data_IF_396366003136
#
_entry.id   IF_396366003136
#
_cell.length_a   1.000
_cell.length_b   1.000
_cell.length_c   1.000
_cell.angle_alpha   90.00
_cell.angle_beta   90.00
_cell.angle_gamma   90.00
#
_symmetry.space_group_name_H-M   'P 1'
#
loop_
_entity.id
_entity.type
_entity.pdbx_description
1 polymer ?
#
# COMPACT_ATOMS: atom_id res chain seq x y z
N UNK A 1 -9.20 -1.70 0.25
CA UNK A 1 -10.09 -0.59 0.61
C UNK A 1 -10.90 0.22 -0.57
N UNK A 2 -12.14 0.76 -0.43
CA UNK A 2 -12.65 0.69 -1.46
C UNK A 2 -13.54 1.61 -0.99
N UNK A 3 -14.76 2.01 -2.52
CA UNK A 3 -15.21 3.26 -2.42
C UNK A 3 -16.90 2.81 -1.36
N UNK A 4 -17.51 3.31 0.19
CA UNK A 4 -18.45 3.06 0.69
C UNK A 4 -19.83 3.25 -0.31
N UNK A 5 -20.70 2.67 -0.25
CA UNK A 5 -21.94 3.12 -1.26
C UNK A 5 -22.16 3.23 -2.60
N UNK A 6 -20.65 2.56 -3.14
CA UNK A 6 -21.01 2.09 -4.47
C UNK A 6 -20.91 0.53 -4.76
N UNK A 7 -21.78 0.35 -5.83
CA UNK A 7 -22.23 -1.02 -6.29
C UNK A 7 -21.93 -0.69 -7.90
N UNK A 8 -21.45 -1.83 -8.73
CA UNK A 8 -20.26 -2.89 -8.62
C UNK A 8 -19.63 -2.24 -7.08
N UNK A 9 -18.47 -3.53 -5.96
CA UNK A 9 -17.49 -2.46 -5.51
C UNK A 9 -16.99 -2.16 -6.75
N UNK A 10 -16.05 -1.23 -6.25
CA UNK A 10 -14.73 -0.49 -7.05
C UNK A 10 -13.90 -0.46 -5.27
N UNK A 11 -12.73 -1.26 -6.13
CA UNK A 11 -11.69 -1.51 -5.18
C UNK A 11 -10.19 -0.85 -5.26
N UNK A 12 -9.77 0.08 -4.27
CA UNK A 12 -9.09 1.43 -4.75
C UNK A 12 -7.21 0.92 -4.36
N UNK A 13 -7.41 0.06 -3.81
CA UNK A 13 -6.14 -0.29 -2.99
C UNK A 13 -6.05 -1.75 -2.02
N UNK A 14 -5.23 -2.34 -2.29
CA UNK A 14 -4.72 -4.02 -1.42
C UNK A 14 -3.56 -4.27 -0.88
N UNK A 15 -3.49 -4.39 0.07
CA UNK A 15 -2.24 -4.61 0.87
C UNK A 15 -1.97 -5.85 0.59
N UNK A 16 -1.78 -6.70 0.46
CA UNK A 16 -0.93 -8.12 -0.29
C UNK A 16 -1.58 -8.78 -1.15
N UNK A 17 -1.50 -7.81 -2.02
CA UNK A 17 -1.40 -8.57 -3.50
C UNK A 17 -0.80 -9.52 -4.00
N UNK A 18 0.70 -9.71 -3.84
CA UNK A 18 1.39 -11.01 -3.92
C UNK A 18 1.19 -12.03 -3.32
N UNK A 19 0.72 -11.93 -1.88
CA UNK A 19 0.42 -12.61 -0.92
C UNK A 19 -1.04 -13.00 -0.22
N UNK A 20 -2.09 -13.73 -1.27
CA UNK A 20 -3.36 -13.81 -0.77
C UNK A 20 -3.47 -14.68 0.72
N UNK A 21 -4.66 -14.33 1.35
CA UNK A 21 -4.63 -14.75 3.07
C UNK A 21 -5.97 -15.79 2.10
N UNK A 22 -6.27 -16.79 1.79
CA UNK A 22 -7.30 -17.75 2.11
C UNK A 22 -8.03 -18.34 3.34
N UNK A 23 -7.33 -18.08 4.45
CA UNK A 23 -8.01 -18.74 5.61
C UNK A 23 -8.99 -17.20 6.36
N UNK A 24 -9.76 -17.85 6.60
CA UNK A 24 -11.04 -16.83 7.08
C UNK A 24 -10.69 -16.05 8.60
N UNK A 25 -9.77 -16.79 8.91
CA UNK A 25 -9.43 -16.47 10.46
C UNK A 25 -7.94 -15.59 10.33
N UNK A 26 -7.68 -15.09 9.44
CA UNK A 26 -6.99 -14.23 8.95
C UNK A 26 -6.65 -13.06 9.80
N UNK A 27 -6.35 -12.28 10.43
CA UNK A 27 -6.57 -10.86 11.12
C UNK A 27 -5.09 -10.06 11.13
N UNK A 28 -5.67 -8.45 10.72
CA UNK A 28 -4.51 -7.14 10.80
C UNK A 28 -4.67 -6.55 12.31
N UNK A 29 -3.29 -6.77 12.63
CA UNK A 29 -2.98 -6.28 13.95
C UNK A 29 -1.79 -5.58 14.01
N UNK A 30 -1.37 -4.92 15.08
CA UNK A 30 -0.19 -4.09 15.64
C UNK A 30 0.61 -4.79 16.26
N UNK A 31 1.55 -4.99 15.79
CA UNK A 31 2.82 -6.04 16.45
C UNK A 31 3.32 -4.76 17.67
N UNK A 32 3.97 -5.72 18.83
CA UNK A 32 4.48 -4.78 20.09
C UNK A 32 6.12 -3.59 19.39
N UNK A 33 6.36 -4.02 18.04
CA UNK A 33 7.44 -3.09 17.42
C UNK A 33 6.81 -1.97 16.87
N UNK A 34 5.86 -1.98 16.51
CA UNK A 34 4.41 -1.00 15.98
C UNK A 34 4.37 -1.26 14.70
N UNK A 35 4.67 -2.35 13.93
CA UNK A 35 4.26 -2.77 12.52
C UNK A 35 3.17 -3.48 12.22
N UNK A 36 2.18 -2.78 11.31
CA UNK A 36 0.85 -3.61 10.93
C UNK A 36 1.35 -4.56 10.27
N UNK A 37 0.95 -5.81 11.17
CA UNK A 37 0.72 -7.09 9.97
C UNK A 37 -0.77 -7.56 10.01
N UNK A 38 -0.38 -8.34 8.61
CA UNK A 38 -1.20 -9.57 8.31
C UNK A 38 -1.31 -10.73 8.64
N UNK A 39 -1.96 -11.47 9.28
CA UNK A 39 -1.73 -12.78 9.96
C UNK A 39 -2.59 -13.93 9.57
N UNK A 40 -1.64 -14.95 9.01
CA UNK A 40 -2.72 -15.87 8.20
C UNK A 40 -3.62 -16.41 9.67
N UNK A 41 -4.38 -17.71 9.75
CA UNK A 41 -4.65 -18.72 11.27
C UNK A 41 -3.75 -19.19 11.76
N UNK A 42 -2.79 -19.38 11.38
CA UNK A 42 -1.58 -20.42 12.14
C UNK A 42 -0.80 -19.35 12.87
N UNK A 43 -1.14 -17.80 12.28
CA UNK A 43 -0.50 -16.63 12.83
C UNK A 43 0.88 -16.44 12.12
N UNK A 44 1.48 -17.13 10.89
CA UNK A 44 2.27 -16.87 10.09
C UNK A 44 1.82 -15.29 9.37
N UNK A 45 3.16 -14.44 9.32
CA UNK A 45 3.16 -13.26 8.84
C UNK A 45 2.63 -12.93 6.92
N UNK A 46 1.86 -12.72 6.67
CA UNK A 46 1.21 -12.54 5.37
C UNK A 46 1.68 -11.55 4.58
N UNK A 47 2.00 -10.20 5.48
CA UNK A 47 2.08 -9.03 4.85
C UNK A 47 2.44 -7.90 6.00
N UNK A 48 2.99 -6.72 5.79
CA UNK A 48 3.55 -6.05 6.85
C UNK A 48 3.68 -4.89 6.51
N UNK A 49 3.31 -3.98 7.06
CA UNK A 49 3.48 -1.99 6.74
C UNK A 49 4.31 -1.49 8.57
N UNK A 50 5.18 -0.55 8.29
CA UNK A 50 5.53 0.37 8.97
C UNK A 50 7.04 -0.25 9.34
N UNK A 51 7.90 0.78 10.18
CA UNK A 51 9.06 0.22 10.85
C UNK A 51 8.88 0.14 11.70
N UNK A 52 10.09 -0.67 12.18
CA UNK A 52 10.91 -1.23 12.78
C UNK A 52 11.04 -0.14 14.40
N UNK A 53 10.08 0.29 15.04
CA UNK A 53 10.34 1.24 16.32
C UNK A 53 9.88 0.52 17.56
N UNK A 54 11.26 0.97 18.35
CA UNK A 54 11.00 0.38 20.01
C UNK A 54 10.30 1.58 20.52
N UNK A 55 9.11 2.08 20.28
CA UNK A 55 8.16 2.69 21.05
C UNK A 55 6.96 2.08 21.39
N UNK A 56 6.45 2.66 22.67
CA UNK A 56 5.26 2.38 22.84
C UNK A 56 4.45 1.45 22.41
N UNK A 57 4.68 1.48 21.57
CA UNK A 57 3.01 1.18 20.13
C UNK A 57 2.55 2.36 19.25
N UNK A 58 2.10 1.73 17.94
CA UNK A 58 1.64 2.55 17.05
C UNK A 58 0.35 2.12 16.81
N UNK A 59 -0.52 3.23 16.02
CA UNK A 59 -1.97 2.98 15.72
C UNK A 59 -2.30 2.91 14.16
N UNK A 60 -3.01 2.77 13.67
CA UNK A 60 -3.46 2.60 12.10
C UNK A 60 -4.63 3.37 11.95
N UNK A 61 -5.01 4.63 11.27
CA UNK A 61 -5.98 5.39 10.60
C UNK A 61 -5.86 5.15 9.33
N UNK A 62 -7.67 5.16 8.91
CA UNK A 62 -7.84 5.45 7.70
C UNK A 62 -8.33 7.32 7.57
N UNK A 63 -7.65 7.94 7.30
CA UNK A 63 -7.97 9.07 6.43
C UNK A 63 -9.14 9.17 5.61
N UNK A 64 -9.98 10.57 5.90
CA UNK A 64 -10.86 10.90 4.89
C UNK A 64 -10.85 10.44 3.77
N UNK A 65 -9.26 10.88 3.03
CA UNK A 65 -9.17 10.68 1.80
C UNK A 65 -8.82 9.10 1.36
N UNK A 66 -8.74 8.40 1.93
CA UNK A 66 -8.46 6.98 1.55
C UNK A 66 -7.33 6.57 2.15
N UNK A 67 -6.39 7.48 2.19
CA UNK A 67 -4.74 6.82 2.82
C UNK A 67 -4.90 6.31 4.02
N UNK A 68 -4.25 5.57 4.41
CA UNK A 68 -4.38 4.40 5.51
C UNK A 68 -2.85 4.72 5.80
N UNK A 69 -2.37 5.24 7.21
CA UNK A 69 -1.54 5.29 8.07
C UNK A 69 -0.98 4.91 8.72
N UNK A 70 -0.21 4.40 9.55
CA UNK A 70 0.73 3.97 10.52
C UNK A 70 1.24 4.97 11.13
N UNK A 71 0.75 5.54 12.16
CA UNK A 71 1.09 6.34 13.26
C UNK A 71 1.80 6.20 14.30
N UNK A 72 3.63 6.37 15.11
CA UNK A 72 3.94 6.33 16.08
C UNK A 72 3.09 7.13 17.14
N UNK A 73 2.84 6.37 18.46
CA UNK A 73 1.95 7.00 19.37
C UNK A 73 2.26 8.08 20.45
N UNK A 74 3.80 8.05 20.08
CA UNK A 74 4.79 9.26 21.23
C UNK A 74 5.27 9.95 20.43
N UNK A 75 5.65 9.96 19.47
CA UNK A 75 6.08 10.91 18.21
C UNK A 75 5.00 11.67 17.18
N UNK A 76 4.28 10.97 16.84
CA UNK A 76 3.23 11.61 16.16
C UNK A 76 3.58 11.57 14.69
N UNK A 77 4.68 10.60 14.84
CA UNK A 77 5.14 10.33 12.83
C UNK A 77 5.05 9.62 12.38
N UNK A 78 4.17 9.84 11.05
CA UNK A 78 3.94 8.51 10.03
C UNK A 78 5.06 7.80 9.81
N UNK A 79 4.97 6.43 10.26
CA UNK A 79 5.95 5.26 10.03
C UNK A 79 5.36 4.63 8.78
N UNK A 80 4.35 4.30 7.86
CA UNK A 80 4.13 4.02 7.11
C UNK A 80 2.53 5.16 6.24
N UNK A 81 2.71 4.76 4.87
CA UNK A 81 1.44 5.59 4.41
C UNK A 81 1.03 4.39 2.91
N UNK A 82 -0.62 4.38 2.89
CA UNK A 82 -0.61 3.74 1.64
C UNK A 82 -0.47 4.40 0.38
N UNK A 83 -0.10 5.51 0.92
CA UNK A 83 -0.29 6.74 -1.14
C UNK A 83 1.27 6.53 -0.93
N UNK A 84 2.23 5.98 0.07
CA UNK A 84 3.81 5.46 -0.96
C UNK A 84 3.26 4.17 -1.25
N UNK A 85 2.93 3.11 -1.16
CA UNK A 85 2.51 2.56 -2.02
C UNK A 85 1.47 1.51 -3.01
N UNK A 86 1.81 2.54 -4.20
CA UNK A 86 0.04 2.41 -5.01
C UNK A 86 -0.14 1.19 -5.57
N UNK A 87 -1.27 0.69 -6.09
CA UNK A 87 -1.86 -0.17 -6.53
C UNK A 87 -2.21 -0.06 -8.05
N UNK A 88 -3.15 -0.05 -8.42
CA UNK A 88 -3.49 0.10 -9.88
C UNK A 88 -3.81 1.22 -10.19
N UNK A 89 -4.45 2.24 -8.92
CA UNK A 89 -5.51 3.17 -8.83
C UNK A 89 -4.70 4.54 -7.98
N UNK A 90 -4.88 5.40 -8.72
CA UNK A 90 -3.99 7.07 -7.70
C UNK A 90 -5.41 7.59 -7.43
N UNK A 91 -5.53 7.30 -5.53
CA UNK A 91 -7.39 8.55 -5.63
C UNK A 91 -5.97 9.56 -5.32
N UNK A 92 -7.00 11.03 -5.24
CA UNK A 92 -6.89 12.42 -5.04
C UNK A 92 -5.78 12.28 -3.99
N UNK A 93 -4.71 13.19 -4.21
CA UNK A 93 -3.73 13.97 -2.95
C UNK A 93 -2.85 12.58 -3.14
N UNK A 94 -3.06 11.56 -3.85
CA UNK A 94 -1.58 10.48 -3.90
C UNK A 94 -0.77 11.01 -5.15
N UNK A 95 0.04 10.84 -5.16
CA UNK A 95 1.33 11.18 -6.38
C UNK A 95 2.22 9.81 -7.11
N UNK A 96 2.40 9.78 -8.05
CA UNK A 96 3.51 9.36 -8.52
C UNK A 96 4.53 10.09 -8.39
N UNK A 97 5.79 9.76 -8.26
CA UNK A 97 6.96 10.10 -8.21
C UNK A 97 7.91 9.09 -8.01
N UNK A 98 9.16 10.22 -8.44
CA UNK A 98 10.44 9.96 -8.05
C UNK A 98 11.50 10.25 -7.18
N UNK A 99 12.42 9.61 -6.55
CA UNK A 99 12.93 10.42 -5.70
C UNK A 99 14.75 10.14 -6.58
N UNK A 100 14.82 11.68 -6.66
CA UNK A 100 16.13 11.20 -6.79
C UNK A 100 17.62 10.91 -6.61
N UNK A 101 17.37 11.36 -5.32
CA UNK A 101 18.35 10.79 -4.09
C UNK A 101 18.05 9.65 -3.58
N UNK A 102 17.28 8.51 -3.42
CA UNK A 102 16.70 7.52 -3.05
C UNK A 102 16.94 6.45 -4.51
N UNK A 103 16.55 6.87 -5.33
CA UNK A 103 15.88 6.50 -6.70
C UNK A 103 14.51 5.40 -6.53
N UNK A 104 13.96 5.73 -5.09
CA UNK A 104 12.39 5.07 -5.08
C UNK A 104 11.38 5.84 -5.91
N UNK A 105 10.19 4.95 -6.24
CA UNK A 105 9.41 5.04 -7.40
C UNK A 105 7.90 4.98 -6.75
N UNK A 106 7.42 5.91 -6.62
CA UNK A 106 5.73 5.77 -6.30
C UNK A 106 5.61 5.64 -7.37
N UNK A 107 4.53 3.80 -8.10
CA UNK A 107 4.28 3.73 -9.31
C UNK A 107 2.97 3.23 -8.86
N UNK A 108 2.21 3.11 -10.28
CA UNK A 108 0.72 2.37 -10.47
C UNK A 108 1.02 1.15 -11.26
N UNK A 109 0.69 -0.10 -10.46
CA UNK A 109 0.80 -1.36 -11.16
C UNK A 109 -0.41 -1.80 -11.46
N UNK A 110 -0.84 -2.38 -12.87
CA UNK A 110 -1.85 -3.14 -13.05
C UNK A 110 -2.23 -4.09 -12.03
N UNK A 111 -3.76 -4.57 -12.23
CA UNK A 111 -4.14 -5.93 -11.37
C UNK A 111 -3.66 -7.06 -13.16
N UNK A 112 -3.67 -8.49 -12.79
CA UNK A 112 -3.48 -9.17 -13.47
C UNK A 112 -4.53 -9.69 -14.29
N UNK A 113 -5.93 -9.42 -13.71
CA UNK A 113 -7.14 -9.28 -14.17
C UNK A 113 -8.28 -8.76 -13.29
N UNK A 114 -9.08 -8.88 -13.98
CA UNK A 114 -10.33 -8.17 -13.51
C UNK A 114 -10.60 -9.04 -12.03
N UNK A 115 -10.10 -9.62 -12.12
CA UNK A 115 -10.79 -11.12 -10.23
C UNK A 115 -9.37 -11.33 -9.91
N UNK A 116 -8.36 -10.90 -10.43
CA UNK A 116 -7.24 -11.35 -9.94
C UNK A 116 -6.00 -9.92 -9.34
N UNK A 117 -6.11 -9.65 -8.32
CA UNK A 117 -5.42 -7.96 -7.90
C UNK A 117 -4.30 -8.28 -7.59
N UNK A 118 -3.57 -9.44 -7.79
CA UNK A 118 -2.15 -9.36 -8.07
C UNK A 118 -1.45 -8.69 -8.78
N UNK A 119 -0.02 -8.45 -8.97
CA UNK A 119 0.63 -7.56 -10.13
C UNK A 119 0.40 -8.13 -11.43
N UNK A 120 0.07 -7.27 -12.40
CA UNK A 120 -0.08 -7.47 -13.68
C UNK A 120 0.96 -6.79 -14.41
N UNK A 121 0.40 -7.06 -15.85
CA UNK A 121 1.91 -6.90 -16.88
C UNK A 121 2.30 -5.03 -16.83
N UNK A 122 1.26 -4.33 -16.90
CA UNK A 122 1.73 -3.07 -16.87
C UNK A 122 1.95 -2.19 -15.58
N UNK A 123 2.99 -1.24 -15.90
CA UNK A 123 3.26 -0.34 -14.94
C UNK A 123 3.14 1.39 -14.99
N UNK A 124 2.73 2.15 -15.03
CA UNK A 124 2.74 3.60 -15.02
C UNK A 124 3.49 4.17 -13.99
N UNK A 125 4.87 4.88 -14.93
CA UNK A 125 6.00 5.53 -13.39
C UNK A 125 6.04 6.85 -14.05
N UNK A 126 6.74 7.54 -13.47
CA UNK A 126 7.51 9.16 -13.42
C UNK A 126 8.90 8.83 -14.22
N UNK A 127 9.29 9.02 -14.69
CA UNK A 127 10.94 8.96 -15.12
C UNK A 127 11.88 10.51 -14.72
N UNK A 128 12.99 10.21 -14.22
CA UNK A 128 13.73 11.33 -14.14
C UNK A 128 14.18 12.28 -14.66
N UNK A 129 14.10 11.90 -16.17
CA UNK A 129 14.79 13.17 -17.22
C UNK A 129 13.91 14.79 -17.42
N UNK A 130 14.48 15.40 -17.55
CA UNK A 130 14.15 17.00 -17.70
C UNK A 130 13.83 17.06 -19.27
N UNK A 131 12.35 17.21 -19.70
CA UNK A 131 11.13 17.73 -18.50
C UNK A 131 11.13 16.40 -17.98
N UNK A 132 10.56 15.85 -17.03
CA UNK A 132 10.17 14.70 -16.40
C UNK A 132 8.94 14.02 -17.77
N UNK A 133 8.32 12.97 -17.60
CA UNK A 133 7.68 12.18 -18.47
C UNK A 133 6.92 11.05 -17.80
N UNK A 134 5.95 10.74 -17.91
CA UNK A 134 5.07 9.51 -17.32
C UNK A 134 5.00 8.51 -18.60
N UNK A 135 5.28 7.30 -18.05
CA UNK A 135 5.80 5.64 -19.30
C UNK A 135 4.65 5.58 -18.85
N UNK A 136 3.84 4.41 -19.71
CA UNK A 136 3.28 3.17 -19.17
C UNK A 136 4.67 2.15 -19.97
N UNK A 137 4.55 1.15 -19.05
CA UNK A 137 5.43 -0.09 -19.60
C UNK A 137 4.87 -1.34 -19.81
N UNK A 138 5.43 -2.15 -20.73
CA UNK A 138 4.84 -3.93 -20.08
C UNK A 138 5.97 -4.23 -19.31
N UNK A 139 5.98 -4.98 -18.48
CA UNK A 139 7.12 -5.54 -17.53
C UNK A 139 7.74 -4.47 -16.73
N UNK A 140 8.70 -5.03 -16.08
CA UNK A 140 9.34 -4.25 -15.01
C UNK A 140 10.97 -4.30 -15.66
#
# INVERSE_FOLDING_TARGET
IWFKGITPRTVVWVANRENPVTDPTANLTISSNGSLLLLDGKRGIVWSAGETSASNGSRAELSDIGNLIVIDNISGRTLWQSFEHLGDTMLPLSSLTYNLATGVKHVLTSWKSYTDPSPGDFVVQITPQVPSQAFTMRGS
#
